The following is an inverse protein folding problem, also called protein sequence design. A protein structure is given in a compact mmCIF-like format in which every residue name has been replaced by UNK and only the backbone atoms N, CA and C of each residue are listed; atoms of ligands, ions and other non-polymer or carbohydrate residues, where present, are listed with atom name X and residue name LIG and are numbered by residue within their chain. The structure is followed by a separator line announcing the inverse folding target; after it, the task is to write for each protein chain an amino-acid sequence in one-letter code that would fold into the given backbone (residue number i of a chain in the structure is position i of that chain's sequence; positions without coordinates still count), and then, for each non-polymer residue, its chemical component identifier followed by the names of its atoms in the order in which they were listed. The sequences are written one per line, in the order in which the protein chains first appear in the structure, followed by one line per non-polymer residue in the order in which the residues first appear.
data_IF_232858152048
#
_entry.id   IF_232858152048
#
_cell.length_a   1.000
_cell.length_b   1.000
_cell.length_c   1.000
_cell.angle_alpha   90.00
_cell.angle_beta   90.00
_cell.angle_gamma   90.00
#
_symmetry.space_group_name_H-M   'P 1'
#
loop_
_entity.id
_entity.type
_entity.pdbx_description
1 polymer ?
#
# COMPACT_ATOMS: atom_id res chain seq x y z
N UNK A 1 20.32 47.63 52.81
CA UNK A 1 21.33 46.92 51.79
C UNK A 1 20.90 45.60 51.55
N UNK A 2 21.78 45.22 52.48
CA UNK A 2 21.85 43.26 52.23
C UNK A 2 20.62 42.60 51.90
N UNK A 3 19.54 43.43 52.51
CA UNK A 3 17.76 42.49 52.40
C UNK A 3 17.37 42.56 50.94
N UNK A 4 17.34 43.63 50.12
CA UNK A 4 17.14 44.27 49.01
C UNK A 4 17.73 42.81 47.68
N UNK A 5 19.08 42.75 48.04
CA UNK A 5 19.82 41.59 46.85
C UNK A 5 19.56 40.64 47.09
N UNK A 6 18.62 39.82 48.26
CA UNK A 6 18.31 38.48 48.40
C UNK A 6 17.29 38.44 47.37
N UNK A 7 16.48 39.50 47.42
CA UNK A 7 15.03 39.85 46.58
C UNK A 7 15.22 39.61 45.01
N UNK A 8 16.40 40.40 45.15
CA UNK A 8 16.67 40.52 43.53
C UNK A 8 17.32 38.93 42.56
N UNK A 9 17.82 38.37 43.91
CA UNK A 9 18.61 37.11 43.43
C UNK A 9 17.70 36.16 43.31
N UNK A 10 16.32 35.60 44.25
CA UNK A 10 15.14 35.05 44.40
C UNK A 10 14.26 35.11 42.95
N UNK A 11 14.39 36.56 42.67
CA UNK A 11 13.38 37.28 41.54
C UNK A 11 14.27 36.63 40.01
N UNK A 12 15.63 36.75 40.29
CA UNK A 12 16.73 36.37 39.21
C UNK A 12 16.15 34.57 38.92
N UNK A 13 16.38 33.91 39.79
CA UNK A 13 15.94 32.55 39.49
C UNK A 13 14.94 31.89 39.55
N UNK A 14 13.49 32.77 39.55
CA UNK A 14 12.83 32.67 39.06
C UNK A 14 12.31 32.28 38.19
N UNK A 15 12.99 33.48 37.17
CA UNK A 15 12.94 33.84 35.84
C UNK A 15 13.78 33.33 34.60
N UNK A 16 14.90 32.13 35.52
CA UNK A 16 15.60 31.66 35.10
C UNK A 16 15.07 29.79 35.02
N UNK A 17 13.83 29.75 35.25
CA UNK A 17 13.25 28.45 35.38
C UNK A 17 12.96 28.07 33.61
N UNK A 18 13.70 27.55 33.53
CA UNK A 18 13.57 26.71 32.04
C UNK A 18 11.95 26.57 32.02
N UNK A 19 11.66 26.48 31.03
CA UNK A 19 9.81 25.95 30.57
C UNK A 19 10.26 24.79 30.53
N UNK A 20 9.99 23.38 31.48
CA UNK A 20 9.94 21.97 31.36
C UNK A 20 8.87 21.68 30.77
N UNK A 21 9.14 21.51 28.94
CA UNK A 21 8.18 21.17 28.08
C UNK A 21 8.14 20.02 28.48
N UNK A 22 6.80 19.31 28.88
CA UNK A 22 6.56 17.93 29.48
C UNK A 22 6.91 17.41 27.89
N UNK A 23 7.50 16.39 27.39
CA UNK A 23 7.15 16.23 26.09
C UNK A 23 6.38 14.48 26.03
N UNK A 24 4.97 14.92 25.69
CA UNK A 24 4.10 13.60 25.47
C UNK A 24 4.86 12.78 24.65
N UNK A 25 4.67 11.49 25.63
CA UNK A 25 5.25 10.49 24.89
C UNK A 25 4.19 9.12 24.87
N UNK A 26 4.73 8.51 23.52
CA UNK A 26 3.63 7.57 23.77
C UNK A 26 4.20 6.38 23.80
N UNK A 27 3.54 5.21 23.59
CA UNK A 27 3.93 3.92 23.88
C UNK A 27 3.04 3.25 22.51
N UNK A 28 4.08 3.00 21.25
CA UNK A 28 3.80 2.42 19.96
C UNK A 28 4.08 1.20 19.82
N UNK A 29 3.17 0.11 19.36
CA UNK A 29 3.50 -1.28 19.44
C UNK A 29 3.69 -1.66 18.20
N UNK A 30 5.13 -2.09 18.22
CA UNK A 30 5.36 -3.24 16.87
C UNK A 30 4.93 -4.49 16.81
N UNK A 31 4.27 -4.36 15.85
CA UNK A 31 3.28 -5.80 15.51
C UNK A 31 4.46 -6.44 14.34
N UNK A 32 4.44 -7.82 14.53
CA UNK A 32 4.34 -8.88 13.06
C UNK A 32 3.06 -9.16 12.25
N UNK A 33 2.53 -9.28 11.18
CA UNK A 33 1.39 -8.92 10.72
C UNK A 33 1.34 -10.22 9.71
N UNK A 34 0.13 -11.08 10.06
CA UNK A 34 -0.31 -12.33 8.97
C UNK A 34 -1.62 -11.96 8.26
N UNK A 35 -1.28 -12.11 7.14
CA UNK A 35 -2.52 -11.81 6.51
C UNK A 35 -3.16 -12.47 4.78
N UNK A 36 -4.53 -12.70 4.67
CA UNK A 36 -4.35 -13.12 3.45
C UNK A 36 -5.67 -12.16 2.49
N UNK A 37 -5.80 -12.34 1.46
CA UNK A 37 -6.32 -11.62 0.47
C UNK A 37 -7.75 -12.26 0.34
N UNK A 38 -9.23 -11.84 0.55
CA UNK A 38 -10.23 -11.94 0.70
C UNK A 38 -10.94 -11.95 -0.88
N UNK A 39 -11.05 -11.29 -1.79
CA UNK A 39 -10.85 -10.77 -2.99
C UNK A 39 -11.16 -12.00 -4.39
N UNK A 40 -9.55 -12.71 -4.21
CA UNK A 40 -9.42 -13.87 -4.84
C UNK A 40 -10.26 -15.16 -4.70
N UNK A 41 -10.55 -15.51 -3.51
CA UNK A 41 -11.18 -16.67 -3.08
C UNK A 41 -12.59 -16.17 -3.48
N UNK A 42 -13.21 -14.77 -2.79
CA UNK A 42 -14.93 -14.12 -3.26
C UNK A 42 -14.70 -14.50 -4.77
N UNK A 43 -13.85 -13.87 -5.91
CA UNK A 43 -14.21 -14.40 -7.19
C UNK A 43 -14.09 -15.70 -7.88
N UNK A 44 -13.41 -16.83 -7.17
CA UNK A 44 -13.60 -18.12 -7.56
C UNK A 44 -14.63 -18.80 -6.93
N UNK A 45 -15.19 -18.28 -5.91
CA UNK A 45 -16.84 -18.68 -5.48
C UNK A 45 -17.75 -18.25 -6.64
N UNK A 46 -17.85 -17.10 -7.16
CA UNK A 46 -18.63 -16.79 -8.41
C UNK A 46 -18.21 -17.61 -9.96
N UNK A 47 -17.03 -17.77 -9.70
CA UNK A 47 -16.23 -17.96 -11.08
C UNK A 47 -15.15 -19.24 -11.35
N UNK A 48 -15.47 -20.22 -11.15
CA UNK A 48 -14.24 -21.57 -10.80
C UNK A 48 -13.18 -21.66 -11.42
N UNK A 49 -12.69 -20.76 -12.49
CA UNK A 49 -11.92 -21.10 -13.77
C UNK A 49 -11.32 -20.15 -13.27
N UNK A 50 -11.24 -19.36 -12.34
CA UNK A 50 -10.49 -17.79 -12.10
C UNK A 50 -10.05 -18.07 -10.35
N UNK A 51 -9.04 -19.06 -9.82
CA UNK A 51 -8.52 -19.18 -8.25
C UNK A 51 -7.46 -18.61 -8.51
N UNK A 52 -7.12 -17.70 -7.61
CA UNK A 52 -6.41 -16.36 -7.09
C UNK A 52 -6.20 -16.32 -5.42
N UNK A 53 -4.89 -16.46 -5.48
CA UNK A 53 -4.91 -16.56 -4.04
C UNK A 53 -3.36 -16.27 -3.42
N UNK A 54 -3.55 -15.20 -2.59
CA UNK A 54 -2.73 -14.16 -1.81
C UNK A 54 -2.56 -14.13 -0.84
N UNK A 55 -1.61 -14.48 0.27
CA UNK A 55 -1.13 -13.78 1.11
C UNK A 55 0.22 -13.17 1.66
N UNK A 56 0.15 -12.50 2.71
CA UNK A 56 1.56 -11.66 3.22
C UNK A 56 2.14 -11.84 4.96
N UNK A 57 3.10 -11.45 5.13
CA UNK A 57 3.52 -11.21 6.20
C UNK A 57 4.32 -10.01 6.23
N UNK A 58 4.37 -9.31 7.24
CA UNK A 58 4.68 -7.60 7.43
C UNK A 58 4.92 -7.56 8.95
N UNK A 59 6.17 -7.23 8.95
CA UNK A 59 7.59 -6.66 9.93
C UNK A 59 7.30 -5.42 10.21
N UNK A 60 6.89 -4.69 11.34
CA UNK A 60 7.40 -2.94 12.02
C UNK A 60 8.61 -2.94 11.95
N UNK A 61 9.47 -2.09 11.26
CA UNK A 61 10.91 -2.10 12.06
C UNK A 61 10.57 -0.72 12.77
N UNK A 62 9.64 -0.22 12.57
CA UNK A 62 9.28 1.56 13.59
C UNK A 62 8.08 1.63 13.19
N UNK A 63 7.68 2.82 13.49
CA UNK A 63 6.14 3.31 13.68
C UNK A 63 5.98 4.37 12.13
N UNK A 64 7.00 4.04 11.56
CA UNK A 64 7.02 4.43 10.04
C UNK A 64 6.75 3.29 8.77
N UNK A 65 7.67 2.78 8.90
CA UNK A 65 8.17 1.82 7.95
C UNK A 65 8.18 0.25 8.29
N UNK A 66 7.82 -0.55 7.42
CA UNK A 66 7.32 -2.07 7.51
C UNK A 66 7.95 -3.01 6.15
N UNK A 67 8.88 -4.20 6.56
CA UNK A 67 9.06 -5.26 5.57
C UNK A 67 8.00 -5.81 5.35
N UNK A 68 7.32 -6.39 4.12
CA UNK A 68 6.57 -7.09 3.55
C UNK A 68 7.04 -8.29 2.93
N UNK A 69 6.37 -8.91 2.95
CA UNK A 69 6.69 -10.54 1.88
C UNK A 69 5.15 -10.55 1.56
N UNK A 70 5.24 -10.96 0.53
CA UNK A 70 3.39 -11.59 0.19
C UNK A 70 3.83 -12.91 -0.78
N UNK A 71 3.30 -13.74 -1.34
CA UNK A 71 3.02 -14.62 -1.99
C UNK A 71 1.84 -15.42 -2.32
N UNK A 72 1.77 -15.94 -3.86
CA UNK A 72 0.61 -16.22 -3.97
C UNK A 72 0.48 -17.29 -5.31
N UNK A 73 -0.59 -17.57 -5.63
CA UNK A 73 -0.84 -18.89 -6.44
C UNK A 73 -1.74 -18.49 -7.36
N UNK A 74 -1.68 -18.40 -8.69
CA UNK A 74 -3.35 -18.50 -9.99
C UNK A 74 -3.26 -19.53 -10.73
N UNK A 75 -4.46 -19.81 -10.90
CA UNK A 75 -4.84 -21.17 -11.93
C UNK A 75 -5.90 -19.98 -12.71
N UNK A 76 -5.46 -19.67 -13.75
CA UNK A 76 -6.61 -19.01 -14.31
C UNK A 76 -6.55 -20.01 -15.99
N UNK A 77 -8.28 -20.30 -16.29
CA UNK A 77 -8.83 -20.61 -17.42
C UNK A 77 -9.65 -20.04 -18.03
N UNK A 78 -9.18 -19.62 -19.25
CA UNK A 78 -9.94 -18.77 -20.36
C UNK A 78 -10.43 -19.86 -21.35
N UNK A 79 -11.85 -19.88 -21.63
CA UNK A 79 -12.21 -20.77 -22.72
C UNK A 79 -12.70 -19.59 -23.91
N UNK A 80 -12.74 -19.50 -24.98
CA UNK A 80 -13.81 -18.85 -25.96
C UNK A 80 -14.18 -19.50 -27.44
N UNK A 81 -15.12 -19.39 -27.88
CA UNK A 81 -15.40 -20.08 -29.14
C UNK A 81 -14.26 -20.35 -30.09
N UNK A 82 -13.12 -19.82 -29.78
CA UNK A 82 -11.74 -19.88 -30.98
C UNK A 82 -10.51 -20.56 -30.23
N UNK A 83 -10.29 -20.60 -29.14
CA UNK A 83 -9.48 -20.91 -28.42
C UNK A 83 -9.78 -21.18 -26.46
N UNK A 84 -8.83 -21.91 -25.86
CA UNK A 84 -8.76 -22.30 -24.77
C UNK A 84 -7.70 -22.13 -24.10
N UNK A 85 -7.31 -21.51 -23.34
CA UNK A 85 -5.90 -20.45 -22.78
C UNK A 85 -6.17 -20.78 -21.14
N UNK A 86 -5.24 -21.46 -20.22
CA UNK A 86 -4.55 -21.79 -19.37
C UNK A 86 -3.29 -21.14 -18.57
N UNK A 87 -3.42 -20.13 -17.84
CA UNK A 87 -2.44 -19.92 -17.15
C UNK A 87 -2.11 -20.50 -15.65
N UNK A 88 -1.30 -20.46 -15.00
CA UNK A 88 -0.98 -21.50 -13.78
C UNK A 88 0.64 -21.62 -13.29
N UNK A 89 0.41 -21.14 -12.05
CA UNK A 89 1.83 -20.43 -11.22
C UNK A 89 2.09 -20.16 -10.15
N UNK A 90 2.70 -19.72 -9.43
CA UNK A 90 2.96 -18.86 -8.50
C UNK A 90 3.83 -17.76 -8.40
N UNK A 91 3.45 -16.97 -7.46
CA UNK A 91 4.22 -15.42 -7.43
C UNK A 91 4.59 -14.83 -5.95
N UNK A 92 5.74 -14.33 -6.07
CA UNK A 92 6.39 -13.53 -4.91
C UNK A 92 6.41 -12.53 -4.90
N UNK A 93 6.19 -11.20 -3.90
CA UNK A 93 6.97 -10.14 -3.94
C UNK A 93 7.36 -9.95 -2.24
N UNK A 94 8.27 -8.83 -2.18
CA UNK A 94 9.31 -8.19 -1.05
C UNK A 94 9.53 -6.91 -1.33
N UNK A 95 8.64 -6.21 -0.54
CA UNK A 95 8.64 -4.69 -0.27
C UNK A 95 8.58 -4.21 1.27
N UNK A 96 8.50 -2.48 1.37
CA UNK A 96 8.69 -1.71 2.53
C UNK A 96 7.05 -1.36 2.30
N UNK A 97 6.45 -1.09 3.53
CA UNK A 97 5.12 -0.25 3.26
C UNK A 97 5.34 1.23 4.04
N UNK A 98 5.51 2.49 4.33
CA UNK A 98 5.52 3.28 4.73
C UNK A 98 4.13 3.93 5.87
N UNK A 99 3.93 3.72 6.49
CA UNK A 99 2.49 4.66 7.25
C UNK A 99 3.00 6.39 7.18
N UNK A 100 2.00 6.79 6.47
CA UNK A 100 2.01 8.46 6.18
C UNK A 100 1.07 8.95 7.84
N UNK A 101 0.60 8.34 8.57
CA UNK A 101 0.17 8.63 9.57
C UNK A 101 0.90 8.90 10.89
N UNK A 102 1.11 10.09 11.24
CA UNK A 102 0.93 10.53 12.74
C UNK A 102 0.91 9.35 13.75
N UNK A 103 2.19 9.32 14.41
CA UNK A 103 2.36 8.23 15.74
C UNK A 103 1.19 8.24 16.83
N UNK A 104 0.78 9.55 17.20
CA UNK A 104 -0.34 9.71 18.02
C UNK A 104 -1.52 9.43 17.41
N UNK A 105 -1.69 9.78 16.23
CA UNK A 105 -2.89 9.23 15.50
C UNK A 105 -3.06 8.10 14.92
N UNK A 106 -2.09 7.17 14.22
CA UNK A 106 -2.20 5.64 14.45
C UNK A 106 -1.97 5.03 15.70
N UNK A 107 -1.55 5.26 16.76
CA UNK A 107 -1.73 4.28 18.06
C UNK A 107 -1.37 2.94 17.91
N UNK A 108 -0.76 2.75 16.86
CA UNK A 108 -0.10 1.70 16.22
C UNK A 108 -2.07 0.56 15.89
N UNK A 109 -2.83 1.53 15.84
CA UNK A 109 -4.33 1.01 15.09
C UNK A 109 -4.61 0.92 14.01
N UNK A 110 -4.05 1.96 13.47
CA UNK A 110 -4.83 2.91 11.98
C UNK A 110 -3.41 2.86 11.49
N UNK A 111 -3.57 2.64 10.11
CA UNK A 111 -2.52 2.62 8.86
C UNK A 111 -2.90 3.26 7.86
N UNK A 112 -2.33 4.34 7.34
CA UNK A 112 -3.03 5.04 6.13
C UNK A 112 -1.11 4.70 5.13
N UNK A 113 -1.35 4.55 4.23
CA UNK A 113 0.08 4.73 3.55
C UNK A 113 0.16 3.98 1.68
N UNK A 114 1.97 4.28 2.03
CA UNK A 114 2.03 3.59 0.36
C UNK A 114 3.08 2.56 0.39
N UNK A 115 2.99 1.15 0.03
CA UNK A 115 3.89 0.43 -0.17
C UNK A 115 4.59 0.45 -1.85
N UNK A 116 6.17 0.24 -1.36
CA UNK A 116 6.50 -0.06 -2.64
C UNK A 116 6.87 -1.78 -2.44
N UNK A 117 6.78 -2.53 -3.79
CA UNK A 117 6.92 -3.96 -3.67
C UNK A 117 7.58 -3.92 -4.97
N UNK A 118 8.37 -5.21 -5.43
CA UNK A 118 9.11 -6.06 -6.49
C UNK A 118 8.59 -7.17 -6.69
N UNK A 119 8.50 -7.93 -7.58
CA UNK A 119 7.37 -9.21 -7.65
C UNK A 119 7.99 -9.84 -9.01
N UNK A 120 8.06 -10.85 -8.54
CA UNK A 120 8.45 -12.36 -9.19
C UNK A 120 7.46 -13.35 -9.57
N UNK A 121 7.51 -13.24 -10.62
CA UNK A 121 5.66 -14.90 -10.98
C UNK A 121 6.62 -15.72 -11.99
N UNK A 122 6.49 -17.29 -11.59
CA UNK A 122 6.80 -18.17 -12.19
C UNK A 122 5.41 -19.16 -12.45
N UNK A 123 5.84 -19.28 -13.77
CA UNK A 123 4.09 -19.58 -14.23
C UNK A 123 4.34 -20.47 -15.37
N UNK A 124 3.56 -21.03 -16.05
CA UNK A 124 3.51 -21.82 -16.94
C UNK A 124 2.06 -21.65 -17.71
N UNK A 125 1.90 -21.31 -19.14
CA UNK A 125 1.12 -20.59 -20.11
C UNK A 125 1.04 -21.41 -21.54
N UNK A 126 -0.50 -22.29 -21.69
CA UNK A 126 -0.54 -23.46 -22.58
C UNK A 126 -1.90 -22.38 -23.45
N UNK A 127 -1.81 -23.06 -24.33
CA UNK A 127 -3.30 -23.03 -25.48
C UNK A 127 -3.72 -24.48 -26.34
N UNK A 128 -4.72 -25.13 -25.14
CA UNK A 128 -4.76 -26.60 -25.71
C UNK A 128 -5.38 -26.54 -27.15
N UNK A 129 -6.09 -25.64 -27.40
CA UNK A 129 -7.46 -25.48 -28.59
C UNK A 129 -7.29 -24.12 -29.25
N UNK A 130 -7.17 -23.70 -30.38
CA UNK A 130 -7.04 -22.57 -31.09
C UNK A 130 -7.64 -22.99 -32.82
N UNK A 131 -8.68 -22.90 -32.68
CA UNK A 131 -10.07 -23.31 -33.66
C UNK A 131 -9.72 -21.22 -34.84
N UNK A 132 -9.10 -21.92 -36.31
CA UNK A 132 -9.18 -21.15 -36.83
C UNK A 132 -9.95 -21.31 -37.93
N UNK A 133 -10.70 -20.88 -38.44
CA UNK A 133 -11.68 -20.71 -39.93
C UNK A 133 -11.40 -19.79 -40.84
N UNK A 134 -11.26 -20.07 -41.41
CA UNK A 134 -11.24 -19.26 -43.15
C UNK A 134 -11.53 -19.53 -44.84
N UNK A 135 -11.14 -19.12 -45.55
CA UNK A 135 -11.77 -19.52 -46.83
C UNK A 135 -11.46 -20.55 -47.39
N UNK A 136 -9.86 -20.88 -46.61
CA UNK A 136 -9.66 -22.28 -47.01
C UNK A 136 -9.62 -23.66 -46.43
N UNK A 137 -10.77 -23.37 -45.21
CA UNK A 137 -11.23 -24.30 -44.59
C UNK A 137 -10.97 -24.30 -43.14
N UNK A 138 -10.85 -24.78 -41.85
CA UNK A 138 -10.97 -25.81 -40.80
C UNK A 138 -9.92 -25.74 -40.17
N UNK A 139 -9.14 -24.75 -39.35
CA UNK A 139 -7.81 -25.95 -38.81
C UNK A 139 -7.90 -25.49 -37.26
N UNK A 140 -6.93 -26.35 -36.49
CA UNK A 140 -7.01 -26.52 -35.30
C UNK A 140 -5.81 -26.94 -35.05
N UNK A 141 -5.19 -25.64 -34.10
CA UNK A 141 -3.81 -26.23 -33.21
C UNK A 141 -3.70 -25.87 -32.37
N UNK A 142 -2.72 -25.95 -31.24
CA UNK A 142 -2.58 -26.19 -30.07
C UNK A 142 -1.24 -25.70 -29.81
N UNK A 143 -0.79 -24.65 -29.05
CA UNK A 143 0.49 -24.14 -28.07
C UNK A 143 1.18 -24.92 -26.91
N UNK A 144 2.03 -25.96 -27.12
CA UNK A 144 2.27 -26.18 -25.81
C UNK A 144 2.66 -25.60 -24.60
N UNK A 145 2.76 -25.98 -23.69
CA UNK A 145 2.89 -25.55 -22.16
C UNK A 145 4.05 -24.68 -22.20
N UNK A 146 4.53 -23.41 -21.69
CA UNK A 146 5.69 -23.04 -21.75
C UNK A 146 5.98 -22.46 -20.68
N UNK A 147 7.18 -22.77 -19.70
CA UNK A 147 7.16 -22.27 -18.42
C UNK A 147 7.92 -20.23 -19.05
N UNK A 148 7.38 -19.45 -18.00
CA UNK A 148 7.93 -18.22 -18.46
C UNK A 148 7.96 -17.80 -16.47
N UNK A 149 8.88 -17.00 -16.65
CA UNK A 149 9.20 -15.97 -15.77
C UNK A 149 9.20 -14.47 -16.14
N UNK A 150 7.88 -13.91 -15.16
CA UNK A 150 7.66 -12.55 -15.38
C UNK A 150 8.29 -11.54 -14.06
N UNK A 151 8.55 -10.45 -13.79
CA UNK A 151 9.41 -9.52 -13.31
C UNK A 151 8.70 -8.27 -13.03
N UNK A 152 7.71 -7.13 -12.04
CA UNK A 152 6.91 -6.06 -12.34
C UNK A 152 7.32 -5.29 -10.63
N UNK A 153 6.93 -4.25 -10.90
CA UNK A 153 6.68 -3.35 -9.69
C UNK A 153 5.45 -3.14 -9.49
N UNK A 154 5.59 -2.97 -8.08
CA UNK A 154 4.63 -2.15 -7.54
C UNK A 154 4.31 -1.21 -6.93
N UNK A 155 3.34 -0.33 -6.87
CA UNK A 155 3.10 1.00 -6.17
C UNK A 155 1.81 0.47 -5.29
N UNK A 156 1.53 0.53 -4.03
CA UNK A 156 0.66 -0.05 -2.76
C UNK A 156 0.00 0.61 -2.08
N UNK A 157 -0.86 1.98 -2.44
CA UNK A 157 -1.72 3.08 -1.68
C UNK A 157 -2.39 2.26 -1.18
N UNK A 158 -2.71 2.61 0.01
CA UNK A 158 -3.39 1.72 1.10
C UNK A 158 -4.09 2.06 2.61
N UNK A 159 -4.98 1.77 3.34
CA UNK A 159 -5.56 2.13 4.49
C UNK A 159 -5.87 0.64 4.97
N UNK A 160 -5.47 0.42 6.42
CA UNK A 160 -5.96 -0.63 7.39
C UNK A 160 -5.99 -0.33 8.94
N UNK A 161 -7.24 -0.68 9.44
CA UNK A 161 -7.78 -0.56 10.75
C UNK A 161 -7.80 -2.49 11.54
N UNK A 162 -7.47 -1.77 13.13
CA UNK A 162 -8.11 -2.86 13.78
C UNK A 162 -9.22 -2.95 14.25
N UNK A 163 -9.88 -3.51 13.38
CA UNK A 163 -11.64 -3.73 14.13
C UNK A 163 -11.54 -4.54 15.23
N UNK A 164 -10.95 -5.58 15.99
CA UNK A 164 -10.81 -6.39 17.01
C UNK A 164 -9.58 -6.65 17.51
N UNK A 165 -9.74 -6.81 18.63
CA UNK A 165 -8.13 -6.88 19.39
C UNK A 165 -7.55 -8.06 18.19
N UNK A 166 -6.48 -7.63 17.90
CA UNK A 166 -4.82 -8.22 17.42
C UNK A 166 -5.66 -8.87 15.73
N UNK A 167 -6.93 -8.06 15.48
CA UNK A 167 -7.47 -8.30 14.00
C UNK A 167 -7.71 -7.07 13.23
N UNK A 168 -6.87 -6.84 11.96
CA UNK A 168 -7.36 -5.96 11.10
C UNK A 168 -7.78 -6.03 9.89
N UNK A 169 -8.55 -5.29 9.29
CA UNK A 169 -8.95 -5.48 7.93
C UNK A 169 -8.10 -3.96 7.50
N UNK A 170 -8.09 -3.98 5.94
CA UNK A 170 -7.99 -3.28 5.14
C UNK A 170 -7.80 -3.01 3.66
N UNK A 171 -7.66 -2.04 2.95
CA UNK A 171 -8.13 -2.56 1.41
C UNK A 171 -6.69 -1.64 0.93
N UNK A 172 -6.49 -2.05 -0.05
CA UNK A 172 -5.20 -1.38 -1.38
C UNK A 172 -5.48 -1.63 -2.26
N UNK A 173 -5.40 -0.21 -3.33
CA UNK A 173 -5.23 -0.26 -4.25
C UNK A 173 -3.60 -0.37 -5.06
N UNK A 174 -3.50 -1.50 -5.90
CA UNK A 174 -2.06 -1.88 -6.36
C UNK A 174 -1.97 -1.06 -7.91
N UNK A 175 -0.75 -0.70 -8.15
CA UNK A 175 -0.41 0.34 -9.36
C UNK A 175 0.97 -1.00 -10.12
N UNK A 176 0.62 -1.73 -10.94
CA UNK A 176 1.61 -2.67 -11.56
C UNK A 176 2.17 -2.20 -12.80
N UNK A 177 3.44 -2.17 -12.24
CA UNK A 177 4.93 -1.84 -13.83
C UNK A 177 5.68 -3.02 -14.26
N UNK A 178 5.01 -3.91 -15.61
CA UNK A 178 5.78 -5.08 -16.16
C UNK A 178 7.03 -4.71 -16.31
N UNK A 179 7.98 -5.08 -15.82
CA UNK A 179 9.59 -4.51 -16.29
C UNK A 179 10.18 -5.88 -17.42
N UNK A 180 9.59 -7.25 -16.97
CA UNK A 180 9.61 -8.04 -18.01
C UNK A 180 8.92 -9.09 -17.82
N UNK A 181 7.88 -9.60 -18.82
CA UNK A 181 7.01 -10.13 -19.38
C UNK A 181 7.03 -11.76 -19.46
N UNK A 182 8.46 -11.97 -19.26
CA UNK A 182 8.71 -13.36 -19.73
C UNK A 182 8.15 -13.89 -20.94
N UNK A 183 8.04 -13.68 -22.33
CA UNK A 183 7.14 -13.92 -22.94
C UNK A 183 8.16 -14.72 -24.09
N UNK A 184 7.07 -16.18 -24.35
CA UNK A 184 7.99 -17.45 -24.88
C UNK A 184 7.75 -17.19 -26.39
N UNK A 185 8.22 -18.10 -26.96
CA UNK A 185 9.01 -17.46 -28.39
C UNK A 185 7.26 -17.29 -29.40
N UNK A 186 6.70 -18.14 -28.76
CA UNK A 186 5.32 -18.34 -29.38
C UNK A 186 4.40 -18.31 -28.96
N UNK A 187 3.81 -17.88 -27.82
CA UNK A 187 2.83 -17.26 -26.95
C UNK A 187 3.49 -16.01 -25.81
N UNK A 188 2.43 -14.82 -26.29
CA UNK A 188 2.61 -13.70 -25.07
C UNK A 188 1.17 -14.20 -24.18
N UNK A 189 1.43 -14.32 -23.04
CA UNK A 189 0.97 -14.31 -21.83
C UNK A 189 -0.34 -13.51 -21.48
N UNK A 190 -1.49 -14.05 -21.74
CA UNK A 190 -2.70 -13.12 -21.42
C UNK A 190 -2.70 -13.05 -19.84
N UNK A 191 -2.71 -13.72 -19.26
CA UNK A 191 -2.73 -13.19 -17.43
C UNK A 191 -1.46 -13.93 -16.98
N UNK A 192 -0.97 -12.93 -16.04
CA UNK A 192 0.64 -13.61 -15.23
C UNK A 192 0.22 -13.39 -13.89
N UNK A 193 0.57 -14.06 -13.45
CA UNK A 193 0.12 -14.37 -11.69
C UNK A 193 0.61 -13.29 -10.95
N UNK A 194 0.14 -12.99 -10.10
CA UNK A 194 0.38 -11.38 -9.24
C UNK A 194 0.25 -10.24 -9.80
N UNK A 195 0.11 -10.61 -11.15
CA UNK A 195 0.70 -9.15 -12.20
C UNK A 195 -0.60 -8.74 -12.83
N UNK A 196 -1.25 -10.00 -13.30
CA UNK A 196 -2.51 -9.55 -13.75
C UNK A 196 -2.46 -9.82 -16.06
N UNK A 197 -3.18 -8.98 -16.57
CA UNK A 197 -3.31 -8.76 -17.58
C UNK A 197 -1.50 -9.10 -18.50
N UNK A 198 -0.68 -9.97 -19.40
CA UNK A 198 0.32 -10.19 -19.77
C UNK A 198 0.50 -9.21 -20.65
N UNK A 199 -0.53 -8.90 -21.52
CA UNK A 199 -0.82 -7.61 -22.86
C UNK A 199 -0.19 -6.15 -22.67
N UNK A 200 -0.37 -6.09 -21.41
CA UNK A 200 -0.04 -4.32 -21.05
C UNK A 200 1.07 -4.46 -20.36
N UNK A 201 1.83 -2.57 -20.09
CA UNK A 201 3.06 -2.72 -19.04
C UNK A 201 2.53 -2.11 -18.08
N UNK A 202 1.26 -1.44 -17.88
CA UNK A 202 0.76 -1.19 -16.74
C UNK A 202 -0.64 -2.00 -16.60
N UNK A 203 -0.94 -2.39 -15.18
CA UNK A 203 -1.91 -2.86 -14.95
C UNK A 203 -2.84 -2.31 -13.20
N UNK A 204 -3.41 -2.16 -13.07
CA UNK A 204 -4.41 -1.75 -12.03
C UNK A 204 -5.08 -2.86 -11.09
N UNK A 205 -5.28 -3.19 -9.67
CA UNK A 205 -5.98 -3.83 -9.14
C UNK A 205 -6.19 -3.74 -7.55
N UNK A 206 -7.17 -4.07 -6.89
CA UNK A 206 -7.36 -4.35 -5.76
C UNK A 206 -7.38 -5.17 -4.66
N UNK A 207 -6.97 -4.94 -3.27
CA UNK A 207 -6.84 -6.38 -2.66
C UNK A 207 -7.50 -5.85 -1.29
N UNK A 208 -8.74 -6.43 -0.54
CA UNK A 208 -8.90 -6.63 0.71
C UNK A 208 -8.56 -7.64 1.46
N UNK A 209 -7.75 -7.07 2.59
CA UNK A 209 -6.73 -7.90 3.62
C UNK A 209 -8.01 -8.32 4.92
N UNK A 210 -7.77 -9.62 5.25
CA UNK A 210 -8.09 -9.58 6.39
C UNK A 210 -6.48 -10.37 7.70
N UNK A 211 -6.40 -9.65 8.19
CA UNK A 211 -4.50 -9.48 8.70
C UNK A 211 -4.78 -9.66 10.46
N UNK A 212 -3.96 -10.97 11.00
CA UNK A 212 -4.03 -11.40 12.69
C UNK A 212 -2.52 -10.20 12.75
N UNK A 213 -2.74 -9.24 13.92
CA UNK A 213 -1.69 -8.70 14.57
C UNK A 213 -0.77 -9.06 15.64
N UNK A 214 -0.06 -9.64 15.64
CA UNK A 214 1.02 -10.05 16.78
C UNK A 214 1.93 -9.10 17.39
N UNK A 215 2.03 -8.27 18.19
CA UNK A 215 2.62 -7.54 18.71
C UNK A 215 4.01 -7.69 19.61
N UNK A 216 4.83 -7.60 19.16
CA UNK A 216 6.07 -8.36 19.63
C UNK A 216 7.46 -7.18 19.92
N UNK A 217 7.07 -6.00 20.01
CA UNK A 217 7.45 -5.04 20.78
C UNK A 217 6.83 -3.50 20.73
N UNK A 218 7.00 -2.90 21.97
CA UNK A 218 6.82 -1.23 22.47
C UNK A 218 8.01 -0.60 22.29
N UNK A 219 7.39 0.39 21.58
CA UNK A 219 8.42 1.45 21.28
C UNK A 219 7.94 2.81 22.03
N UNK A 220 9.12 3.52 22.66
CA UNK A 220 8.26 4.92 23.07
C UNK A 220 8.52 5.99 21.98
N UNK A 221 7.44 6.28 21.83
CA UNK A 221 8.02 7.56 20.98
C UNK A 221 8.21 9.02 21.24
N UNK A 222 8.33 10.11 21.50
CA UNK A 222 8.74 11.53 21.55
C UNK A 222 7.58 12.54 20.55
N UNK A 223 6.19 12.64 21.04
CA UNK A 223 5.57 13.28 20.02
C UNK A 223 5.74 15.03 20.33
N UNK A 224 6.72 15.46 18.92
CA UNK A 224 6.57 16.97 19.25
C UNK A 224 5.24 17.68 19.18
N UNK A 225 5.12 18.38 19.89
CA UNK A 225 4.02 19.43 20.07
C UNK A 225 4.23 20.23 18.69
N UNK A 226 3.00 20.00 17.91
CA UNK A 226 2.65 21.16 16.81
C UNK A 226 2.32 22.47 17.55
N UNK A 227 3.44 23.15 17.11
CA UNK A 227 3.74 24.77 17.13
C UNK A 227 2.23 24.97 15.87
N UNK A 228 1.31 25.87 16.69
CA UNK A 228 -0.02 25.90 15.86
C UNK A 228 0.06 26.59 14.85
N UNK A 229 -0.42 26.43 13.50
CA UNK A 229 0.07 27.53 12.87
C UNK A 229 -0.15 28.56 12.76
N UNK A 230 0.83 29.40 12.62
CA UNK A 230 0.49 30.88 12.27
C UNK A 230 -0.49 31.41 11.06
N UNK A 231 -2.08 31.49 11.87
CA UNK A 231 -2.93 31.64 10.76
C UNK A 231 -2.70 32.75 9.71
N UNK A 232 -2.10 32.65 8.84
CA UNK A 232 -1.77 33.97 7.81
C UNK A 232 -3.15 34.82 8.47
N UNK A 233 -2.85 35.75 9.20
CA UNK A 233 -3.96 37.39 9.35
C UNK A 233 -3.66 37.86 8.00
N UNK A 234 -4.88 37.31 6.99
CA UNK A 234 -5.02 38.03 6.04
C UNK A 234 -5.79 39.63 6.77
N UNK A 235 -4.42 40.53 6.83
CA UNK A 235 -4.86 41.69 6.95
C UNK A 235 -5.54 42.24 5.18
N UNK A 236 -6.66 42.27 5.92
CA UNK A 236 -7.84 42.86 5.40
C UNK A 236 -7.22 44.36 4.86
N UNK A 237 -6.55 44.86 3.85
CA UNK A 237 -6.33 46.69 3.69
C UNK A 237 -7.71 46.63 3.06
N UNK A 238 -8.19 47.20 4.51
CA UNK A 238 -9.65 48.41 4.34
C UNK A 238 -9.34 49.29 3.17
N UNK A 239 -8.81 48.94 2.15
CA UNK A 239 -9.48 50.28 0.88
C UNK A 239 -10.08 51.11 1.51
N UNK A 240 -9.45 52.32 1.67
CA UNK A 240 -9.88 53.87 2.03
C UNK A 240 -9.70 54.73 0.79
N UNK A 241 -9.85 54.41 0.20
CA UNK A 241 -10.18 55.23 -0.87
C UNK A 241 -11.28 55.49 -1.86
N UNK A 242 -12.07 56.15 -0.69
CA UNK A 242 -13.59 56.48 -1.86
C UNK A 242 -14.20 57.33 -0.92
N UNK A 243 -13.56 58.69 -0.84
CA UNK A 243 -14.52 59.88 -0.51
C UNK A 243 -13.63 61.04 -0.98
N UNK A 244 -13.38 61.45 -2.09
CA UNK A 244 -14.16 63.56 -2.23
C UNK A 244 -13.77 63.77 -3.70
N UNK A 245 -14.94 63.67 -4.05
CA UNK A 245 -14.86 64.58 -5.42
C UNK A 245 -16.68 65.39 -5.36
N UNK A 246 -16.81 65.96 -4.59
CA UNK A 246 -17.68 67.06 -4.97
C UNK A 246 -17.57 68.40 -5.68
N UNK A 247 -18.29 68.97 -6.89
CA UNK A 247 -18.97 70.13 -7.60
C UNK A 247 -17.63 70.48 -8.29
N UNK A 248 -18.18 70.56 -9.53
CA UNK A 248 -18.85 71.67 -10.11
C UNK A 248 -19.34 71.48 -11.54
#
# INVERSE_FOLDING_TARGET
MRKISVYFISLFLILDMPCIMAQDTILFPLKVRAGFDIIGPGIYMSEKNNLNMEGFLSFDKNEKMAYVVEGGYLNFKYSQYNYDYTSTGAFARLGVDLNLLKPDKALGHYWAGIGLRYGLSLFSSETSSLNYKNYWGEMTSSIPSEKMIAHFLEVVPGVRTEVFKNLSMGWTVRLKLLLSGGGGKDLRPISIPGYGNGGRITNGGISYFITWNIPYKTKTVIIKPELPDEEDEEIEEEDVSGQQRISF
#
